data_IF_182760986028
#
_entry.id   IF_182760986028
#
_cell.length_a   1.000
_cell.length_b   1.000
_cell.length_c   1.000
_cell.angle_alpha   90.00
_cell.angle_beta   90.00
_cell.angle_gamma   90.00
#
_symmetry.space_group_name_H-M   'P 1'
#
loop_
_entity.id
_entity.type
_entity.pdbx_description
1 polymer ?
#
# COMPACT_ATOMS: atom_id res chain seq x y z
N UNK A 1 -18.50 -61.53 -2.92
CA UNK A 1 -18.59 -62.40 -4.35
C UNK A 1 -17.94 -61.32 -5.52
N UNK A 2 -17.06 -61.06 -5.94
CA UNK A 2 -16.83 -60.81 -7.54
C UNK A 2 -16.75 -59.52 -7.72
N UNK A 3 -15.58 -58.66 -7.97
CA UNK A 3 -14.66 -58.83 -9.12
C UNK A 3 -14.77 -57.57 -9.75
N UNK A 4 -13.35 -57.07 -9.10
CA UNK A 4 -12.17 -56.62 -10.40
C UNK A 4 -12.60 -56.32 -11.62
N UNK A 5 -12.35 -55.40 -12.67
CA UNK A 5 -11.82 -55.36 -13.85
C UNK A 5 -10.89 -53.55 -13.89
N UNK A 6 -9.45 -53.76 -13.16
CA UNK A 6 -8.62 -52.76 -14.04
C UNK A 6 -8.49 -53.03 -15.46
N UNK A 7 -8.09 -51.93 -15.90
CA UNK A 7 -8.19 -51.12 -17.71
C UNK A 7 -6.79 -50.74 -17.36
N UNK A 8 -5.85 -51.10 -17.58
CA UNK A 8 -4.55 -49.90 -17.84
C UNK A 8 -4.34 -49.68 -19.27
N UNK A 9 -4.39 -48.56 -19.84
CA UNK A 9 -4.21 -47.92 -21.06
C UNK A 9 -2.75 -47.35 -21.12
N UNK A 10 -2.02 -48.19 -21.62
CA UNK A 10 -1.00 -47.38 -22.69
C UNK A 10 -1.12 -47.33 -23.87
N UNK A 11 -0.40 -46.16 -24.13
CA UNK A 11 -0.23 -45.16 -24.90
C UNK A 11 1.22 -44.86 -24.72
N UNK A 12 2.13 -45.28 -25.74
CA UNK A 12 3.09 -44.85 -26.17
C UNK A 12 2.73 -44.49 -27.27
N UNK A 13 3.96 -42.79 -27.57
CA UNK A 13 3.68 -42.10 -28.52
C UNK A 13 5.07 -42.03 -28.84
N UNK A 14 6.00 -42.24 -29.82
CA UNK A 14 7.15 -42.42 -30.42
C UNK A 14 7.85 -40.92 -30.79
N UNK A 15 8.75 -40.57 -30.67
CA UNK A 15 9.78 -39.55 -31.16
C UNK A 15 10.24 -39.52 -32.82
N UNK A 16 10.10 -38.87 -33.30
CA UNK A 16 10.71 -38.87 -34.59
C UNK A 16 11.47 -37.77 -35.04
N UNK A 17 12.88 -37.71 -34.54
CA UNK A 17 13.85 -36.74 -34.93
C UNK A 17 13.95 -36.38 -36.59
N UNK A 18 13.86 -35.22 -36.68
CA UNK A 18 14.06 -34.94 -37.65
C UNK A 18 14.92 -33.66 -37.45
N UNK A 19 16.54 -34.38 -37.92
CA UNK A 19 17.94 -33.25 -38.50
C UNK A 19 17.35 -32.51 -39.60
N UNK A 20 17.70 -31.20 -39.58
CA UNK A 20 18.37 -30.40 -40.56
C UNK A 20 19.46 -29.92 -40.27
N UNK A 21 20.38 -30.05 -40.76
CA UNK A 21 21.83 -29.17 -40.67
C UNK A 21 21.64 -28.49 -41.87
N UNK A 22 21.81 -27.25 -41.85
CA UNK A 22 22.73 -26.28 -42.37
C UNK A 22 23.42 -24.98 -42.21
N UNK A 23 24.64 -25.28 -42.17
CA UNK A 23 25.94 -24.26 -42.71
C UNK A 23 25.87 -22.89 -42.51
N UNK A 24 26.90 -22.18 -41.58
CA UNK A 24 27.79 -21.30 -41.88
C UNK A 24 27.25 -19.95 -42.35
N UNK A 25 27.21 -19.02 -41.47
CA UNK A 25 27.75 -17.71 -42.27
C UNK A 25 28.39 -16.57 -40.52
N UNK A 26 29.48 -16.81 -41.21
CA UNK A 26 30.05 -15.85 -39.91
C UNK A 26 30.14 -14.21 -40.15
N UNK A 27 29.25 -12.79 -39.40
CA UNK A 27 29.26 -11.78 -40.06
C UNK A 27 30.38 -11.03 -39.07
N UNK A 28 30.92 -9.98 -39.18
CA UNK A 28 31.70 -9.38 -37.20
C UNK A 28 30.85 -8.28 -37.48
N UNK A 29 30.67 -7.65 -36.59
CA UNK A 29 30.49 -6.76 -36.17
C UNK A 29 31.08 -5.38 -36.90
N UNK A 30 30.35 -4.77 -37.68
CA UNK A 30 30.61 -3.21 -37.76
C UNK A 30 30.94 -2.26 -37.13
N UNK A 31 31.76 -1.71 -36.45
CA UNK A 31 32.17 -0.07 -35.57
C UNK A 31 31.42 0.84 -36.83
N UNK A 32 30.52 1.39 -35.76
CA UNK A 32 30.12 2.87 -36.90
C UNK A 32 30.77 4.05 -35.25
N UNK A 33 31.02 4.98 -35.44
CA UNK A 33 31.74 5.89 -34.03
C UNK A 33 30.57 7.11 -35.00
N UNK A 34 29.96 7.53 -33.99
CA UNK A 34 29.11 8.76 -34.88
C UNK A 34 29.94 9.44 -33.50
N UNK A 35 30.77 10.67 -34.29
CA UNK A 35 31.36 11.64 -34.28
C UNK A 35 30.38 12.72 -33.21
N UNK A 36 30.55 13.59 -31.71
CA UNK A 36 29.86 14.51 -31.56
C UNK A 36 30.95 15.62 -31.82
N UNK A 37 30.58 16.83 -32.34
CA UNK A 37 31.32 18.11 -31.86
C UNK A 37 31.25 18.74 -30.95
N UNK A 38 32.74 18.58 -30.50
CA UNK A 38 33.17 19.59 -29.69
C UNK A 38 33.47 21.27 -30.16
N UNK A 39 32.85 21.89 -29.10
CA UNK A 39 32.37 23.29 -28.92
C UNK A 39 33.06 23.79 -27.46
N UNK A 40 34.40 24.67 -27.80
CA UNK A 40 35.08 25.10 -26.89
C UNK A 40 34.54 26.28 -26.36
N UNK A 41 34.71 26.63 -24.95
CA UNK A 41 33.75 27.79 -24.44
C UNK A 41 34.66 28.87 -24.46
N UNK A 42 33.66 30.37 -24.65
CA UNK A 42 34.41 31.74 -24.22
C UNK A 42 34.05 32.24 -23.51
N UNK A 43 34.64 32.61 -22.40
CA UNK A 43 34.60 33.30 -21.26
C UNK A 43 34.39 34.63 -21.58
N UNK A 44 33.76 35.56 -21.64
CA UNK A 44 33.44 37.41 -21.39
C UNK A 44 33.36 37.90 -19.99
N UNK A 45 33.79 38.12 -19.69
CA UNK A 45 33.32 38.93 -17.87
C UNK A 45 33.31 40.78 -18.93
N UNK A 46 32.32 41.24 -18.27
CA UNK A 46 31.76 42.77 -17.70
C UNK A 46 30.96 42.55 -16.40
N UNK A 47 31.86 43.30 -15.52
CA UNK A 47 30.48 43.78 -14.40
C UNK A 47 30.23 45.26 -15.15
N UNK A 48 28.90 45.39 -14.06
CA UNK A 48 28.71 47.13 -14.28
C UNK A 48 27.97 47.04 -12.82
N UNK A 49 28.27 47.32 -12.18
CA UNK A 49 27.78 48.27 -10.36
C UNK A 49 26.69 49.19 -11.01
N UNK A 50 25.46 49.36 -10.46
CA UNK A 50 25.23 50.67 -10.22
C UNK A 50 23.89 50.63 -8.54
N UNK A 51 24.32 51.27 -7.92
CA UNK A 51 24.13 51.76 -6.31
C UNK A 51 21.88 52.09 -6.08
N UNK A 52 22.46 51.31 -4.81
CA UNK A 52 21.68 52.05 -3.90
C UNK A 52 20.68 52.89 -3.75
N UNK A 53 19.81 52.74 -2.99
CA UNK A 53 18.68 53.12 -2.61
C UNK A 53 17.58 52.73 -1.56
N UNK A 54 18.36 53.12 -0.19
CA UNK A 54 17.74 53.39 1.03
C UNK A 54 16.33 53.38 1.16
N UNK A 55 15.65 53.37 2.50
CA UNK A 55 14.55 52.46 2.96
C UNK A 55 13.25 53.75 3.08
N UNK A 56 12.25 53.11 2.37
CA UNK A 56 10.89 54.15 3.02
C UNK A 56 10.24 53.51 4.07
N UNK A 57 10.32 54.05 5.63
CA UNK A 57 8.93 53.71 6.22
C UNK A 57 7.64 53.98 5.78
N UNK A 58 6.64 53.06 5.74
CA UNK A 58 5.62 53.29 6.06
C UNK A 58 5.01 52.37 7.47
N UNK A 59 3.91 53.09 8.15
CA UNK A 59 3.17 53.57 9.38
C UNK A 59 2.78 51.86 9.56
N UNK A 60 2.58 51.65 11.12
CA UNK A 60 1.94 50.46 11.80
C UNK A 60 0.17 51.25 11.46
N UNK A 61 -0.47 50.57 10.80
CA UNK A 61 -2.10 50.45 11.26
C UNK A 61 -2.31 49.03 12.14
N UNK A 62 -2.00 49.85 13.47
CA UNK A 62 -3.16 48.87 14.56
C UNK A 62 -4.79 48.68 14.26
N UNK A 63 -5.40 47.21 14.32
CA UNK A 63 -5.71 46.84 15.05
C UNK A 63 -7.15 46.65 13.60
N UNK A 64 -7.03 45.25 13.70
CA UNK A 64 -8.23 44.32 13.29
C UNK A 64 -8.43 42.83 13.89
N UNK A 65 -9.37 42.51 14.98
CA UNK A 65 -9.65 41.92 15.57
C UNK A 65 -9.83 40.16 15.11
N UNK A 66 -9.32 39.13 15.98
CA UNK A 66 -9.31 37.90 15.57
C UNK A 66 -10.26 37.93 15.74
N UNK A 67 -10.63 37.06 14.83
CA UNK A 67 -12.15 36.30 14.20
C UNK A 67 -11.87 34.75 14.97
N UNK A 68 -12.19 34.65 16.06
CA UNK A 68 -12.74 33.40 16.45
C UNK A 68 -12.51 32.34 15.62
N UNK A 69 -11.78 31.10 16.42
CA UNK A 69 -11.64 29.84 15.89
C UNK A 69 -12.77 29.42 15.92
N UNK A 70 -13.97 29.10 14.70
CA UNK A 70 -14.65 28.05 14.86
C UNK A 70 -14.41 26.50 14.45
N UNK A 71 -14.58 26.28 15.87
CA UNK A 71 -14.06 24.29 16.24
C UNK A 71 -14.72 23.86 14.46
N UNK A 72 -14.19 23.91 13.48
CA UNK A 72 -14.38 23.11 12.44
C UNK A 72 -15.13 21.03 13.15
N UNK A 73 -16.35 21.16 13.83
CA UNK A 73 -16.66 20.16 13.92
C UNK A 73 -16.66 19.19 12.82
N UNK A 74 -15.73 18.12 12.50
CA UNK A 74 -15.99 17.36 11.62
C UNK A 74 -17.01 16.67 11.41
N UNK A 75 -17.73 16.65 12.15
CA UNK A 75 -18.74 16.00 11.84
C UNK A 75 -19.55 15.98 10.55
N UNK A 76 -19.38 15.26 9.34
CA UNK A 76 -20.23 15.10 8.11
C UNK A 76 -21.29 15.23 8.41
N UNK A 77 -22.35 16.21 8.25
CA UNK A 77 -23.78 16.55 8.33
C UNK A 77 -24.51 15.67 7.40
N UNK A 78 -24.38 14.10 7.54
CA UNK A 78 -24.91 13.11 6.59
C UNK A 78 -26.37 13.38 6.65
N UNK A 79 -27.04 14.99 6.11
CA UNK A 79 -28.50 15.30 6.49
C UNK A 79 -29.00 15.47 5.23
N UNK A 80 -28.98 15.36 3.79
CA UNK A 80 -29.15 15.52 2.46
C UNK A 80 -29.41 14.38 2.22
N UNK A 81 -30.50 14.42 1.09
CA UNK A 81 -31.00 13.20 0.34
C UNK A 81 -29.94 13.40 -0.46
N UNK A 82 -29.76 11.62 -0.88
CA UNK A 82 -28.07 11.22 -1.88
C UNK A 82 -28.37 11.81 -3.70
N UNK A 83 -29.75 11.68 -3.79
CA UNK A 83 -30.18 12.54 -4.92
C UNK A 83 -29.92 13.81 -5.03
N UNK A 84 -29.61 15.09 -3.92
CA UNK A 84 -29.48 16.29 -3.96
C UNK A 84 -27.39 15.82 -4.08
N UNK A 85 -26.78 15.12 -4.02
CA UNK A 85 -25.31 15.17 -4.56
C UNK A 85 -24.65 15.32 -5.40
N UNK A 86 -23.56 15.82 -5.58
CA UNK A 86 -22.99 16.29 -7.05
C UNK A 86 -22.59 15.09 -8.18
N UNK A 87 -22.22 14.39 -7.52
CA UNK A 87 -21.52 12.71 -8.14
C UNK A 87 -22.87 11.62 -8.26
N UNK A 88 -24.23 11.80 -7.38
CA UNK A 88 -25.25 11.03 -7.75
C UNK A 88 -26.02 10.56 -8.87
N UNK A 89 -25.81 9.22 -9.40
CA UNK A 89 -25.93 8.77 -10.71
C UNK A 89 -24.88 8.81 -11.50
N UNK A 90 -23.60 8.98 -11.14
CA UNK A 90 -22.39 8.64 -11.86
C UNK A 90 -22.05 7.37 -10.96
N UNK A 91 -20.61 6.76 -11.24
CA UNK A 91 -19.70 5.48 -11.18
C UNK A 91 -18.87 6.16 -9.60
N UNK A 92 -18.65 5.95 -8.61
CA UNK A 92 -17.88 5.81 -8.01
C UNK A 92 -16.51 5.11 -8.49
N UNK A 93 -15.14 6.37 -8.68
CA UNK A 93 -13.84 5.59 -8.98
C UNK A 93 -13.20 5.27 -8.15
N UNK A 94 -12.85 3.39 -8.10
CA UNK A 94 -12.15 3.30 -7.56
C UNK A 94 -10.88 2.63 -7.88
N UNK A 95 -9.70 3.38 -7.05
CA UNK A 95 -8.40 2.76 -7.55
C UNK A 95 -7.86 1.48 -7.33
N UNK A 96 -7.95 0.01 -8.06
CA UNK A 96 -7.91 -0.99 -7.76
C UNK A 96 -7.29 -1.82 -8.37
N UNK A 97 -6.38 -2.58 -8.37
CA UNK A 97 -5.28 -3.51 -9.28
C UNK A 97 -5.03 -4.97 -9.03
N UNK A 98 -6.12 -5.20 -8.49
CA UNK A 98 -6.23 -6.66 -7.60
C UNK A 98 -5.17 -6.73 -6.78
N UNK A 99 -5.27 -8.28 -5.69
CA UNK A 99 -4.70 -8.66 -4.64
C UNK A 99 -5.53 -9.04 -3.72
N UNK A 100 -5.16 -10.00 -3.01
CA UNK A 100 -5.50 -10.60 -1.66
C UNK A 100 -5.96 -9.75 -0.73
N UNK A 101 -4.91 -8.87 -0.32
CA UNK A 101 -5.35 -8.09 0.60
C UNK A 101 -6.14 -6.75 0.70
N UNK A 102 -6.11 -6.13 -0.48
CA UNK A 102 -6.88 -5.06 -1.24
C UNK A 102 -8.56 -5.72 -1.72
N UNK A 103 -8.60 -6.69 -1.85
CA UNK A 103 -9.66 -7.58 -2.79
C UNK A 103 -11.18 -7.04 -2.24
N UNK A 104 -11.47 -6.55 -1.11
CA UNK A 104 -12.94 -6.25 -0.27
C UNK A 104 -13.55 -5.16 -1.59
N UNK A 105 -13.30 -4.02 -1.89
CA UNK A 105 -14.24 -3.53 -2.99
C UNK A 105 -14.43 -4.31 -4.16
N UNK A 106 -13.99 -5.24 -4.98
CA UNK A 106 -13.72 -6.08 -5.66
C UNK A 106 -15.04 -6.84 -5.42
N UNK A 107 -14.71 -7.63 -4.46
CA UNK A 107 -15.80 -8.71 -3.84
C UNK A 107 -17.23 -8.39 -3.39
N UNK A 108 -17.14 -6.99 -2.90
CA UNK A 108 -18.47 -6.08 -2.48
C UNK A 108 -19.12 -5.97 -4.32
N UNK A 109 -18.70 -5.47 -4.85
CA UNK A 109 -19.44 -5.43 -6.44
C UNK A 109 -19.69 -7.25 -6.86
N UNK A 110 -19.00 -7.66 -6.69
CA UNK A 110 -19.32 -9.23 -7.23
C UNK A 110 -20.57 -9.27 -6.41
N UNK A 111 -20.87 -9.31 -5.33
CA UNK A 111 -21.78 -9.71 -4.45
C UNK A 111 -22.86 -8.54 -4.30
N UNK A 112 -22.84 -7.42 -5.14
CA UNK A 112 -23.61 -6.67 -5.87
C UNK A 112 -24.39 -5.75 -4.23
N UNK A 113 -22.84 -5.40 -3.25
CA UNK A 113 -23.24 -4.78 -2.60
C UNK A 113 -23.51 -3.33 -2.55
N UNK A 114 -22.70 -2.69 -4.01
CA UNK A 114 -23.22 -1.51 -4.03
C UNK A 114 -24.19 -1.36 -4.86
N UNK A 115 -24.71 -2.21 -5.76
CA UNK A 115 -25.81 -2.34 -6.09
C UNK A 115 -27.49 -2.04 -5.38
N UNK A 116 -27.52 -2.99 -4.18
CA UNK A 116 -28.19 -2.76 -3.19
C UNK A 116 -28.56 -1.81 -2.19
N UNK A 117 -27.44 -0.57 -2.64
CA UNK A 117 -27.70 0.59 -1.85
C UNK A 117 -27.41 1.90 -2.65
N UNK A 118 -27.91 1.27 -4.13
CA UNK A 118 -28.07 2.19 -5.20
C UNK A 118 -27.04 3.05 -5.53
N UNK A 119 -25.50 2.30 -5.33
CA UNK A 119 -23.96 2.89 -6.23
C UNK A 119 -23.78 2.11 -7.42
N UNK A 120 -23.03 2.66 -8.23
CA UNK A 120 -22.53 2.14 -9.12
C UNK A 120 -20.80 2.70 -9.27
N UNK A 121 -19.69 1.10 -9.21
CA UNK A 121 -18.32 1.48 -9.13
C UNK A 121 -18.05 1.46 -10.62
N UNK A 122 -16.69 2.13 -10.63
CA UNK A 122 -15.58 1.62 -12.18
C UNK A 122 -14.55 1.23 -11.23
N UNK A 123 -13.98 0.73 -11.32
CA UNK A 123 -12.78 -0.13 -11.32
C UNK A 123 -11.49 0.28 -12.18
N UNK A 124 -10.41 1.36 -11.47
CA UNK A 124 -9.49 1.97 -12.22
C UNK A 124 -8.27 1.71 -11.84
N UNK A 125 -7.58 0.93 -13.13
CA UNK A 125 -5.71 0.38 -12.54
C UNK A 125 -5.12 1.89 -12.48
N UNK A 126 -4.20 1.88 -11.63
CA UNK A 126 -3.65 3.28 -11.17
C UNK A 126 -1.96 2.14 -11.13
N UNK A 127 -1.37 3.18 -10.93
CA UNK A 127 0.06 3.57 -10.77
C UNK A 127 0.38 3.80 -9.40
N UNK A 128 -0.17 4.21 -8.72
CA UNK A 128 0.01 5.30 -7.40
C UNK A 128 -1.70 5.24 -6.86
N UNK A 129 -1.77 4.74 -5.98
CA UNK A 129 -3.23 5.00 -5.10
C UNK A 129 -3.06 6.19 -3.94
N UNK A 130 -1.70 6.61 -3.65
CA UNK A 130 -1.92 7.60 -2.80
C UNK A 130 -2.16 9.35 -3.96
N UNK A 131 -1.43 9.14 -5.22
CA UNK A 131 -1.03 10.22 -6.26
C UNK A 131 -2.83 10.07 -6.69
N UNK A 132 -3.41 8.86 -7.02
CA UNK A 132 -4.25 8.52 -7.50
C UNK A 132 -6.07 9.90 -6.45
N UNK A 133 -5.76 9.22 -5.04
CA UNK A 133 -6.67 10.11 -4.41
C UNK A 133 -6.34 11.37 -4.16
N UNK A 134 -4.80 12.11 -4.47
CA UNK A 134 -4.28 13.30 -3.91
C UNK A 134 -4.71 14.42 -5.54
N UNK A 135 -4.77 13.20 -6.42
CA UNK A 135 -5.11 14.38 -7.59
C UNK A 135 -6.71 13.99 -8.08
N UNK A 136 -7.59 13.56 -7.16
CA UNK A 136 -9.10 13.04 -7.45
C UNK A 136 -9.18 12.66 -8.99
N UNK A 137 -8.27 11.63 -9.32
CA UNK A 137 -8.52 10.99 -10.67
C UNK A 137 -9.13 9.18 -10.37
N UNK A 138 -9.25 9.16 -8.69
CA UNK A 138 -9.78 8.21 -8.12
C UNK A 138 -10.59 8.20 -6.66
N UNK A 139 -12.03 8.45 -6.72
CA UNK A 139 -12.62 8.81 -5.12
C UNK A 139 -12.54 7.98 -3.95
N UNK A 140 -11.98 6.79 -4.27
CA UNK A 140 -11.84 5.61 -3.03
C UNK A 140 -10.39 4.86 -3.22
N UNK A 141 -10.04 4.28 -2.54
CA UNK A 141 -9.25 2.88 -2.46
C UNK A 141 -8.89 2.10 -1.22
N UNK A 142 -8.24 0.94 -1.54
CA UNK A 142 -7.69 0.40 -0.21
C UNK A 142 -5.98 0.47 -0.42
N UNK A 143 -4.80 0.97 0.80
CA UNK A 143 -4.20 0.74 1.07
C UNK A 143 -3.45 0.76 2.21
N UNK A 144 -2.00 0.57 1.82
CA UNK A 144 -1.55 0.25 3.16
C UNK A 144 -0.98 1.91 4.43
N UNK A 145 -1.47 1.86 5.59
CA UNK A 145 -1.32 3.05 6.22
C UNK A 145 -0.17 3.32 6.32
N UNK A 146 0.71 2.47 6.53
CA UNK A 146 2.21 3.29 6.26
C UNK A 146 2.62 4.06 5.01
N UNK A 147 2.34 3.97 3.94
CA UNK A 147 2.32 4.85 2.61
C UNK A 147 1.36 5.75 2.44
N UNK A 148 0.44 6.34 3.39
CA UNK A 148 -0.72 7.13 3.16
C UNK A 148 -0.52 8.18 4.06
N UNK A 149 0.02 7.87 5.37
CA UNK A 149 0.51 8.58 6.15
C UNK A 149 1.06 10.09 5.84
N UNK A 150 2.62 9.91 5.53
CA UNK A 150 3.25 10.94 5.41
C UNK A 150 2.75 11.64 3.87
N UNK A 151 2.17 11.61 2.74
CA UNK A 151 2.51 12.27 2.01
C UNK A 151 0.80 12.98 2.31
N UNK A 152 -0.30 12.65 3.19
CA UNK A 152 -1.30 13.07 3.36
C UNK A 152 -1.05 14.12 4.56
N UNK A 153 -0.17 14.25 5.83
CA UNK A 153 0.67 15.03 6.77
C UNK A 153 1.12 16.41 5.19
N UNK A 154 1.57 15.84 3.94
CA UNK A 154 2.20 16.95 3.46
C UNK A 154 1.50 17.35 2.19
N UNK A 155 0.09 17.51 2.67
CA UNK A 155 -1.56 17.89 1.80
C UNK A 155 -2.06 17.08 0.44
N UNK A 156 -1.66 15.65 0.36
CA UNK A 156 -2.65 14.73 -0.25
C UNK A 156 -3.89 14.50 0.50
N UNK A 157 -4.80 14.88 -0.26
CA UNK A 157 -6.11 15.37 0.36
C UNK A 157 -7.08 14.11 0.20
N UNK A 158 -6.86 13.29 1.50
CA UNK A 158 -7.12 12.10 1.67
C UNK A 158 -7.67 12.29 3.11
N UNK A 159 -9.16 11.49 2.82
CA UNK A 159 -10.31 10.83 4.59
C UNK A 159 -9.56 9.59 4.43
N UNK A 160 -9.59 8.85 6.08
CA UNK A 160 -9.31 7.71 6.14
C UNK A 160 -11.11 7.23 7.00
N UNK A 161 -11.47 6.32 6.52
CA UNK A 161 -12.87 5.56 6.85
C UNK A 161 -13.28 4.94 7.69
N UNK A 162 -12.43 3.52 7.31
CA UNK A 162 -12.04 2.63 7.80
C UNK A 162 -11.00 2.29 7.75
N UNK A 163 -10.09 0.82 8.59
CA UNK A 163 -9.69 -0.58 8.70
C UNK A 163 -9.87 -1.46 7.93
N UNK A 164 -8.96 -1.86 6.66
CA UNK A 164 -9.53 -3.14 5.91
C UNK A 164 -9.29 -4.58 6.65
N UNK A 165 -7.58 -4.60 7.19
CA UNK A 165 -7.36 -5.55 7.59
C UNK A 165 -6.24 -5.90 8.27
N UNK A 166 -5.87 -6.30 9.29
CA UNK A 166 -4.45 -6.70 9.94
C UNK A 166 -3.15 -7.34 9.38
N UNK A 167 -2.06 -7.40 9.21
CA UNK A 167 -1.01 -8.09 8.90
C UNK A 167 -0.60 -7.75 7.63
N UNK A 168 -0.22 -8.59 6.76
CA UNK A 168 0.29 -8.61 5.05
C UNK A 168 1.72 -8.60 5.05
N UNK A 169 2.41 -7.90 5.81
CA UNK A 169 4.03 -7.94 5.35
C UNK A 169 4.76 -8.26 6.79
N UNK A 170 6.20 -8.50 6.36
CA UNK A 170 7.01 -9.06 7.64
C UNK A 170 8.61 -8.97 7.30
N UNK A 171 9.55 -8.83 8.45
CA UNK A 171 10.71 -8.80 7.33
C UNK A 171 11.49 -10.58 7.74
N UNK A 172 11.94 -10.79 6.75
CA UNK A 172 12.66 -12.02 6.24
C UNK A 172 14.15 -12.11 6.22
N UNK A 173 14.53 -13.02 6.78
CA UNK A 173 16.06 -13.48 6.48
C UNK A 173 16.33 -14.57 5.65
N UNK A 174 17.34 -14.82 5.69
CA UNK A 174 17.92 -16.62 4.98
C UNK A 174 17.25 -17.43 5.90
N UNK A 175 16.86 -18.50 6.22
CA UNK A 175 16.92 -19.53 6.69
C UNK A 175 17.89 -20.57 7.03
N UNK A 176 19.54 -20.00 7.62
CA UNK A 176 20.52 -20.37 7.74
C UNK A 176 20.80 -20.13 8.90
N UNK A 177 20.41 -19.78 10.51
CA UNK A 177 21.00 -19.85 11.50
C UNK A 177 22.01 -18.74 11.52
N UNK A 178 22.04 -17.84 10.76
CA UNK A 178 23.01 -16.57 10.54
C UNK A 178 22.31 -15.18 11.94
N UNK A 179 20.77 -15.00 11.18
CA UNK A 179 20.59 -14.35 11.70
C UNK A 179 19.23 -14.59 12.23
N UNK A 180 18.86 -14.26 13.49
CA UNK A 180 17.60 -14.87 14.10
C UNK A 180 16.43 -14.21 14.72
N UNK A 181 17.55 -12.52 14.46
CA UNK A 181 16.55 -11.76 15.13
C UNK A 181 16.93 -10.25 14.70
N UNK A 182 15.80 -8.87 15.19
CA UNK A 182 16.85 -7.61 14.38
C UNK A 182 18.07 -7.39 14.74
N UNK A 183 18.75 -8.12 16.34
CA UNK A 183 20.19 -7.31 16.44
C UNK A 183 21.31 -7.78 15.38
N UNK A 184 20.98 -9.31 14.51
CA UNK A 184 21.90 -9.55 13.36
C UNK A 184 21.31 -8.66 12.50
N UNK A 185 20.44 -7.72 12.42
CA UNK A 185 21.08 -6.70 10.90
C UNK A 185 21.63 -5.64 11.17
N UNK A 186 22.17 -5.43 12.09
CA UNK A 186 23.45 -4.13 12.35
C UNK A 186 24.17 -4.25 11.59
N UNK A 187 24.44 -2.91 11.19
CA UNK A 187 25.76 -2.94 9.84
C UNK A 187 25.41 -3.82 8.58
N UNK A 188 24.24 -3.77 8.40
CA UNK A 188 23.56 -4.95 6.81
C UNK A 188 22.70 -4.32 6.39
N UNK A 189 22.60 -4.67 5.13
CA UNK A 189 21.15 -4.24 4.36
C UNK A 189 20.19 -4.56 4.34
N UNK A 190 18.90 -3.94 4.79
CA UNK A 190 17.88 -4.21 4.50
C UNK A 190 17.64 -3.95 2.78
N UNK A 191 16.50 -4.80 1.96
CA UNK A 191 16.30 -5.16 0.94
C UNK A 191 14.77 -4.57 1.04
N UNK A 192 14.05 -3.86 -0.04
CA UNK A 192 12.08 -4.04 0.15
C UNK A 192 11.96 -3.38 -2.09
N UNK A 193 10.78 -4.07 -2.59
CA UNK A 193 10.94 -3.72 -3.28
C UNK A 193 9.97 -2.00 -3.92
N UNK A 194 9.60 -1.72 -2.73
CA UNK A 194 9.48 0.18 -2.91
C UNK A 194 10.31 0.93 -3.26
N UNK A 195 10.19 2.01 -2.91
CA UNK A 195 11.33 3.66 -2.92
C UNK A 195 11.27 3.57 -1.54
N UNK A 196 12.39 4.05 -1.00
CA UNK A 196 12.77 4.54 0.08
C UNK A 196 11.79 5.99 0.69
N UNK A 197 11.47 5.60 1.87
CA UNK A 197 9.97 6.02 1.89
C UNK A 197 9.05 5.30 2.00
N UNK A 198 8.54 4.35 1.01
CA UNK A 198 7.59 3.71 0.26
C UNK A 198 6.88 3.22 2.16
N UNK A 199 5.42 2.59 1.65
CA UNK A 199 5.05 1.39 3.24
C UNK A 199 6.77 0.32 3.61
N UNK A 200 7.41 -0.40 2.77
CA UNK A 200 8.04 -1.17 3.49
C UNK A 200 9.13 -0.86 3.61
N UNK A 201 9.88 0.38 3.69
CA UNK A 201 11.07 1.29 3.96
C UNK A 201 10.18 1.46 5.58
N UNK A 202 9.56 1.87 5.78
CA UNK A 202 8.38 2.67 6.66
C UNK A 202 8.40 1.46 7.75
N UNK A 203 7.79 0.19 7.61
CA UNK A 203 7.90 -0.82 8.03
C UNK A 203 9.39 -1.67 8.72
N UNK A 204 10.05 -1.36 7.88
CA UNK A 204 11.31 -2.19 8.03
C UNK A 204 12.16 -0.98 9.85
N UNK A 205 11.96 0.70 9.17
CA UNK A 205 12.48 1.02 10.46
C UNK A 205 11.51 0.90 12.03
N UNK A 206 10.10 1.12 11.35
CA UNK A 206 8.80 0.65 12.86
C UNK A 206 9.78 -0.51 13.71
N UNK A 207 9.90 -1.68 12.71
CA UNK A 207 10.44 -3.07 13.22
C UNK A 207 11.56 -2.92 14.01
N UNK A 208 12.61 -2.30 13.49
CA UNK A 208 14.11 -1.84 14.48
C UNK A 208 13.60 -1.28 15.19
N UNK A 209 12.58 -0.03 15.16
CA UNK A 209 13.03 0.81 16.32
C UNK A 209 12.31 0.06 17.46
N UNK A 210 11.06 -0.52 17.44
CA UNK A 210 10.70 -1.25 18.64
C UNK A 210 11.12 -2.76 19.10
N UNK A 211 11.97 -3.14 18.57
CA UNK A 211 13.57 -3.92 19.41
C UNK A 211 14.16 -2.99 19.79
N UNK A 212 14.54 -1.02 19.85
CA UNK A 212 15.22 -0.88 20.24
C UNK A 212 16.87 -0.85 19.60
N UNK A 213 16.68 -0.90 18.31
CA UNK A 213 17.59 -0.63 17.53
C UNK A 213 17.68 0.62 16.22
N UNK A 214 18.80 1.14 16.32
CA UNK A 214 18.91 2.48 15.60
C UNK A 214 18.67 1.78 14.19
N UNK A 215 17.91 2.90 13.75
CA UNK A 215 17.55 2.84 12.20
C UNK A 215 18.64 3.24 11.35
N UNK A 216 19.39 4.13 11.78
CA UNK A 216 20.97 4.49 11.47
C UNK A 216 21.95 3.27 11.24
N UNK A 217 21.89 2.58 12.38
CA UNK A 217 22.59 1.37 12.30
C UNK A 217 22.92 0.01 10.70
N UNK A 218 21.44 0.43 10.28
CA UNK A 218 21.09 -0.37 9.25
C UNK A 218 20.86 0.37 7.72
N UNK A 219 21.18 -0.29 6.61
CA UNK A 219 21.37 0.41 5.99
C UNK A 219 20.01 0.08 4.82
N UNK A 220 19.39 0.31 3.62
CA UNK A 220 18.30 0.38 3.24
C UNK A 220 18.55 0.61 1.73
N UNK A 221 17.87 -0.77 0.77
CA UNK A 221 17.97 -0.59 -0.67
C UNK A 221 17.07 -0.90 -1.05
N UNK A 222 16.17 -0.19 -2.01
CA UNK A 222 15.33 -0.93 -3.10
C UNK A 222 15.69 -2.23 -3.98
N UNK A 223 15.38 -3.30 -3.79
CA UNK A 223 15.70 -4.54 -4.87
C UNK A 223 13.87 -5.02 -5.29
N UNK A 224 13.82 -4.82 -6.60
CA UNK A 224 12.55 -5.85 -7.27
C UNK A 224 12.30 -6.67 -6.74
N UNK A 225 11.36 -7.10 -6.41
CA UNK A 225 10.53 -8.39 -6.31
C UNK A 225 11.54 -9.70 -6.84
N UNK A 226 11.32 -9.81 -8.25
CA UNK A 226 12.22 -10.81 -9.14
C UNK A 226 13.45 -11.00 -8.60
N UNK A 227 14.36 -9.99 -8.17
CA UNK A 227 15.80 -10.15 -7.92
C UNK A 227 16.07 -10.19 -6.07
N UNK A 228 15.21 -10.23 -5.39
CA UNK A 228 15.16 -10.00 -4.12
C UNK A 228 15.52 -11.30 -3.01
N UNK A 229 15.24 -12.47 -3.36
CA UNK A 229 15.47 -13.56 -2.99
C UNK A 229 16.98 -13.98 -3.01
N UNK A 230 17.28 -13.61 -4.71
CA UNK A 230 18.38 -13.71 -4.91
C UNK A 230 19.65 -12.96 -4.00
N UNK A 231 19.01 -11.91 -4.40
CA UNK A 231 20.48 -10.76 -3.31
C UNK A 231 19.96 -11.25 -1.78
N UNK A 232 19.13 -12.16 -1.60
CA UNK A 232 19.66 -12.22 -0.14
C UNK A 232 20.44 -13.88 0.05
N UNK A 233 20.43 -14.53 -1.45
CA UNK A 233 21.08 -15.80 -0.95
C UNK A 233 22.76 -15.48 -1.25
N UNK A 234 22.57 -14.68 -2.41
CA UNK A 234 23.77 -14.04 -2.64
C UNK A 234 24.53 -13.00 -1.50
N UNK A 235 24.15 -12.97 -0.27
CA UNK A 235 24.16 -12.23 0.93
C UNK A 235 24.39 -10.80 0.37
N UNK A 236 24.17 -10.44 -0.69
CA UNK A 236 23.64 -8.68 -0.75
C UNK A 236 22.84 -7.63 0.29
N UNK A 237 22.06 -8.78 0.29
CA UNK A 237 20.41 -8.28 1.52
C UNK A 237 21.17 -9.16 2.54
N UNK A 238 20.65 -8.72 3.56
CA UNK A 238 20.45 -9.64 5.29
C UNK A 238 19.05 -9.97 5.26
N UNK A 239 18.54 -8.88 5.19
CA UNK A 239 17.27 -8.81 5.56
C UNK A 239 16.21 -8.60 3.91
N UNK A 240 14.52 -8.84 4.35
CA UNK A 240 14.15 -8.00 3.30
C UNK A 240 12.70 -7.57 3.47
N UNK A 241 12.24 -7.16 3.60
CA UNK A 241 10.12 -6.52 3.75
C UNK A 241 9.83 -7.22 2.64
N UNK A 242 9.17 -8.36 2.61
CA UNK A 242 7.91 -8.32 1.56
C UNK A 242 6.75 -8.92 2.12
N UNK A 243 5.49 -8.84 1.44
CA UNK A 243 4.19 -9.23 1.31
C UNK A 243 4.13 -10.62 1.81
N UNK A 244 3.42 -11.25 2.64
CA UNK A 244 3.50 -12.43 3.50
C UNK A 244 3.21 -13.30 2.39
N UNK A 245 2.69 -13.27 1.63
CA UNK A 245 1.97 -13.87 0.14
C UNK A 245 3.24 -14.14 -0.72
N UNK A 246 3.59 -13.29 -0.70
CA UNK A 246 5.40 -13.82 -2.25
C UNK A 246 5.90 -14.32 -1.10
N UNK A 247 5.95 -14.17 0.15
CA UNK A 247 7.03 -14.77 1.08
C UNK A 247 6.66 -16.51 0.81
N UNK A 248 5.62 -16.91 1.04
CA UNK A 248 5.01 -17.78 1.61
C UNK A 248 5.89 -18.81 0.88
N UNK A 249 6.10 -19.33 -0.45
CA UNK A 249 6.77 -20.13 -1.16
C UNK A 249 8.12 -20.45 -0.68
N UNK A 250 9.04 -19.42 -0.25
CA UNK A 250 10.13 -19.35 -0.15
C UNK A 250 10.33 -19.68 1.33
N UNK A 251 9.29 -19.67 2.17
CA UNK A 251 9.53 -19.73 3.48
C UNK A 251 8.95 -21.60 3.35
N UNK A 252 7.89 -22.13 2.70
CA UNK A 252 7.55 -23.43 2.47
C UNK A 252 8.81 -24.36 2.19
N UNK A 253 9.43 -23.29 1.18
CA UNK A 253 10.83 -24.79 0.95
C UNK A 253 11.81 -24.16 1.13
N UNK A 254 12.36 -23.70 2.62
CA UNK A 254 13.34 -23.44 3.59
C UNK A 254 14.26 -22.45 3.54
N UNK A 255 13.78 -21.61 2.30
CA UNK A 255 15.10 -20.24 1.67
C UNK A 255 15.05 -19.51 2.30
N UNK A 256 13.66 -18.75 3.20
CA UNK A 256 13.55 -17.62 3.72
C UNK A 256 13.15 -18.26 5.05
N UNK A 257 12.87 -17.25 6.65
CA UNK A 257 12.26 -17.57 7.83
C UNK A 257 12.06 -15.79 7.96
N UNK A 258 10.77 -15.72 8.86
CA UNK A 258 10.34 -14.56 9.29
C UNK A 258 11.18 -14.53 10.74
N UNK A 259 11.08 -13.15 10.86
CA UNK A 259 11.90 -12.66 12.10
C UNK A 259 10.86 -11.70 12.51
N UNK A 260 10.15 -10.66 11.87
CA UNK A 260 9.50 -9.49 12.49
C UNK A 260 8.35 -9.72 11.55
N UNK A 261 6.56 -9.76 12.22
CA UNK A 261 5.79 -9.47 11.57
C UNK A 261 4.81 -8.54 11.97
N UNK A 262 3.89 -7.87 10.92
CA UNK A 262 2.45 -7.11 11.56
C UNK A 262 1.60 -8.33 11.68
N UNK A 263 1.66 -9.34 10.91
CA UNK A 263 0.63 -10.41 10.95
C UNK A 263 0.84 -11.11 12.43
N UNK A 264 1.68 -11.17 12.87
CA UNK A 264 1.97 -12.46 13.68
C UNK A 264 2.35 -12.12 15.34
N UNK A 265 3.67 -10.53 15.15
CA UNK A 265 4.21 -10.13 16.40
C UNK A 265 2.80 -9.76 17.23
N UNK A 266 3.42 -9.80 18.83
CA UNK A 266 2.05 -9.49 19.53
C UNK A 266 2.14 -7.68 19.54
N UNK A 267 3.20 -7.23 19.15
CA UNK A 267 2.94 -5.49 18.96
C UNK A 267 2.38 -5.21 17.40
N UNK A 268 2.12 -5.84 16.71
CA UNK A 268 1.75 -5.33 15.81
C UNK A 268 0.43 -6.23 15.14
N UNK A 269 -0.22 -7.28 15.71
CA UNK A 269 -0.94 -8.14 14.65
C UNK A 269 -2.42 -7.60 15.35
N UNK A 270 -2.63 -6.78 16.13
CA UNK A 270 -3.88 -6.16 16.17
C UNK A 270 -3.88 -4.69 15.65
N UNK A 271 -2.81 -4.17 14.66
CA UNK A 271 -3.10 -2.57 14.31
C UNK A 271 -3.74 -2.81 12.72
N UNK A 272 -4.06 -1.95 12.18
CA UNK A 272 -4.51 -2.00 10.74
C UNK A 272 -3.60 -1.76 9.91
N UNK A 273 -3.29 -2.82 9.03
CA UNK A 273 -2.27 -2.63 7.89
C UNK A 273 -3.10 -1.82 7.01
N UNK A 274 -4.02 -2.26 6.15
CA UNK A 274 -4.65 -0.93 5.44
C UNK A 274 -5.96 -0.66 5.67
N UNK A 275 -5.93 0.20 4.68
CA UNK A 275 -7.28 1.66 5.33
C UNK A 275 -7.72 1.93 4.13
N UNK A 276 -9.33 1.96 4.44
CA UNK A 276 -9.93 2.49 3.35
C UNK A 276 -10.00 4.36 3.02
N UNK A 277 -9.19 4.22 2.26
CA UNK A 277 -8.82 6.07 1.65
C UNK A 277 -10.10 6.40 1.08
N UNK A 278 -10.29 7.50 1.02
CA UNK A 278 -11.18 8.60 0.18
C UNK A 278 -10.45 9.79 0.02
N UNK A 279 -10.97 10.46 -1.30
CA UNK A 279 -10.36 11.82 -1.75
C UNK A 279 -11.72 13.15 -0.51
N UNK A 280 -10.59 13.79 -0.09
CA UNK A 280 -11.08 14.34 0.37
C UNK A 280 -12.34 15.60 0.18
N UNK A 281 -12.47 15.66 -1.37
CA UNK A 281 -13.37 16.28 -1.64
C UNK A 281 -14.76 15.40 -2.08
N UNK A 282 -14.43 14.50 -2.51
CA UNK A 282 -15.41 13.61 -2.47
C UNK A 282 -16.33 13.07 -1.04
N UNK A 283 -15.59 13.21 -0.07
CA UNK A 283 -16.08 12.80 0.86
C UNK A 283 -17.48 14.26 1.63
N UNK A 284 -16.11 15.68 1.50
CA UNK A 284 -17.04 16.87 1.41
C UNK A 284 -18.28 16.64 0.79
N UNK A 285 -17.95 16.33 -0.46
CA UNK A 285 -19.35 16.76 -1.72
C UNK A 285 -20.65 15.81 -1.30
N UNK A 286 -19.65 14.66 -1.26
CA UNK A 286 -21.08 13.75 -1.63
C UNK A 286 -20.93 12.61 -0.42
N UNK A 287 -21.06 13.25 1.21
CA UNK A 287 -21.20 12.40 2.41
C UNK A 287 -21.81 11.43 2.53
N UNK A 288 -23.34 11.12 1.94
CA UNK A 288 -23.40 9.97 2.20
C UNK A 288 -23.49 8.88 0.99
N UNK A 289 -23.25 9.04 -0.41
CA UNK A 289 -22.41 8.43 -1.35
C UNK A 289 -21.30 7.81 -1.01
N UNK A 290 -19.99 8.71 -0.16
CA UNK A 290 -19.16 7.97 0.59
C UNK A 290 -19.16 7.03 2.07
N UNK A 291 -20.53 7.27 2.59
CA UNK A 291 -20.80 6.54 3.30
C UNK A 291 -21.45 5.09 3.13
N UNK A 292 -22.19 5.41 2.16
CA UNK A 292 -22.98 3.99 1.78
C UNK A 292 -21.94 3.22 0.64
N UNK A 293 -20.96 3.51 0.20
CA UNK A 293 -19.78 2.81 -0.34
C UNK A 293 -18.52 2.34 0.89
N UNK A 294 -18.88 2.78 1.90
CA UNK A 294 -17.47 2.39 3.04
C UNK A 294 -18.91 2.11 3.85
N UNK A 295 -19.41 1.64 3.61
CA UNK A 295 -20.73 0.89 4.56
C UNK A 295 -20.65 -0.77 3.23
N UNK A 296 -20.43 -0.42 2.80
CA UNK A 296 -20.50 -2.12 1.97
C UNK A 296 -19.42 -2.53 1.86
N UNK A 297 -18.07 -1.86 1.72
CA UNK A 297 -16.85 -2.64 1.68
C UNK A 297 -16.69 -2.98 3.23
N UNK A 298 -16.97 -2.00 4.43
CA UNK A 298 -16.93 -2.54 5.70
C UNK A 298 -17.95 -4.09 5.94
N UNK A 299 -18.99 -4.45 5.40
CA UNK A 299 -20.09 -5.21 5.42
C UNK A 299 -19.06 -6.38 4.95
N UNK A 300 -18.67 -6.17 3.60
CA UNK A 300 -18.16 -7.46 2.77
C UNK A 300 -16.69 -7.72 3.42
N UNK A 301 -16.10 -6.71 4.16
CA UNK A 301 -14.50 -6.72 4.73
C UNK A 301 -15.05 -7.89 6.30
N UNK A 302 -16.45 -7.95 7.03
CA UNK A 302 -17.13 -9.09 7.72
C UNK A 302 -17.58 -10.32 7.16
N UNK A 303 -18.00 -9.87 5.88
CA UNK A 303 -18.37 -11.10 5.61
C UNK A 303 -17.09 -12.23 5.14
N UNK A 304 -16.02 -11.68 4.62
CA UNK A 304 -14.87 -12.26 4.21
C UNK A 304 -14.22 -13.00 5.37
N UNK A 305 -14.29 -12.07 6.60
CA UNK A 305 -13.66 -12.88 8.16
C UNK A 305 -14.75 -14.34 8.15
N UNK A 306 -15.83 -14.68 7.26
CA UNK A 306 -16.35 -16.05 8.15
C UNK A 306 -16.63 -16.76 7.08
N UNK A 307 -16.13 -16.43 5.41
CA UNK A 307 -16.04 -16.78 4.09
C UNK A 307 -14.65 -17.26 3.26
N UNK A 308 -13.68 -17.19 3.84
CA UNK A 308 -12.16 -16.62 3.32
C UNK A 308 -12.41 -17.63 1.82
N UNK A 309 -12.49 -18.54 1.72
CA UNK A 309 -11.98 -19.50 0.30
C UNK A 309 -13.49 -19.02 -0.13
N UNK A 310 -14.44 -18.93 0.41
CA UNK A 310 -15.40 -18.30 -0.71
C UNK A 310 -14.38 -16.55 -1.32
N UNK A 311 -14.08 -16.07 -0.87
CA UNK A 311 -13.78 -14.61 -0.94
C UNK A 311 -12.47 -15.16 -1.55
N UNK A 312 -11.21 -15.76 -1.40
CA UNK A 312 -10.67 -16.03 -2.13
C UNK A 312 -10.88 -16.22 -3.69
N UNK A 313 -12.07 -17.11 -3.44
CA UNK A 313 -12.70 -17.69 -5.06
C UNK A 313 -12.93 -16.56 -5.55
N UNK A 314 -13.59 -15.77 -5.66
CA UNK A 314 -14.27 -14.52 -6.10
C UNK A 314 -12.96 -13.81 -6.49
N UNK A 315 -11.76 -13.86 -6.17
CA UNK A 315 -10.49 -12.80 -6.41
C UNK A 315 -9.70 -13.71 -7.52
N UNK A 316 -9.69 -15.02 -7.58
CA UNK A 316 -9.42 -15.90 -8.83
C UNK A 316 -10.29 -16.01 -9.92
N UNK A 317 -11.37 -16.08 -9.49
CA UNK A 317 -12.52 -16.20 -10.60
C UNK A 317 -12.95 -14.58 -11.43
N UNK A 318 -12.10 -13.99 -10.81
CA UNK A 318 -11.89 -12.71 -11.87
C UNK A 318 -10.73 -11.76 -12.18
N UNK A 319 -9.78 -12.72 -12.11
CA UNK A 319 -8.02 -12.33 -12.06
C UNK A 319 -7.79 -11.06 -11.42
N UNK A 320 -8.06 -11.06 -10.32
CA UNK A 320 -7.61 -10.18 -9.03
C UNK A 320 -6.48 -10.56 -7.99
N UNK A 321 -6.37 -12.26 -7.67
CA UNK A 321 -5.18 -13.24 -7.61
C UNK A 321 -5.21 -14.28 -8.19
N UNK A 322 -3.63 -14.15 -8.18
CA UNK A 322 -3.27 -15.30 -8.85
C UNK A 322 -2.33 -16.07 -7.74
N UNK A 323 -1.89 -17.28 -8.46
CA UNK A 323 -0.63 -17.98 -7.98
C UNK A 323 -1.61 -19.54 -7.47
N UNK A 324 -0.86 -20.12 -6.48
CA UNK A 324 -1.22 -21.38 -5.37
C UNK A 324 -2.68 -20.53 -4.76
N UNK A 325 -3.91 -20.96 -4.93
CA UNK A 325 -5.16 -20.82 -4.62
C UNK A 325 -5.47 -21.56 -2.88
N UNK A 326 -4.70 -22.42 -2.27
CA UNK A 326 -4.63 -22.67 -0.76
C UNK A 326 -3.75 -21.86 0.11
N UNK A 327 -2.45 -21.52 -0.75
CA UNK A 327 -1.73 -20.80 -0.34
C UNK A 327 -2.22 -19.10 -0.07
N UNK A 328 -3.03 -19.02 -1.12
CA UNK A 328 -3.93 -17.76 -0.93
C UNK A 328 -5.11 -17.84 -0.11
N UNK A 329 -5.67 -19.04 0.46
CA UNK A 329 -6.76 -19.23 0.95
C UNK A 329 -6.18 -19.00 2.77
N UNK A 330 -4.73 -19.75 2.66
CA UNK A 330 -4.08 -19.80 4.69
C UNK A 330 -3.42 -18.16 4.42
N UNK A 331 -3.28 -17.32 3.37
CA UNK A 331 -2.80 -15.76 3.74
C UNK A 331 -3.91 -14.87 4.19
N UNK A 332 -5.38 -15.30 3.45
CA UNK A 332 -6.66 -14.58 3.58
C UNK A 332 -6.97 -14.88 4.73
N UNK A 333 -6.64 -16.12 5.45
CA UNK A 333 -6.70 -16.32 6.67
C UNK A 333 -6.01 -15.88 8.09
N UNK A 334 -5.10 -15.48 7.60
CA UNK A 334 -3.91 -14.40 8.69
C UNK A 334 -4.28 -13.41 8.66
N UNK A 335 -5.42 -12.61 7.71
CA UNK A 335 -5.68 -11.49 8.09
C UNK A 335 -6.64 -11.27 9.15
N UNK A 336 -7.22 -10.41 10.10
CA UNK A 336 -8.01 -10.07 10.46
C UNK A 336 -9.15 -8.98 9.71
N UNK A 337 -10.00 -9.86 9.54
CA UNK A 337 -10.54 -8.84 8.40
C UNK A 337 -11.90 -7.99 8.97
N UNK A 338 -12.14 -8.06 10.33
CA UNK A 338 -13.27 -7.07 11.11
C UNK A 338 -12.64 -5.95 11.94
N UNK A 339 -11.39 -5.62 11.28
CA UNK A 339 -10.43 -4.56 12.19
C UNK A 339 -12.02 -3.21 12.55
N UNK A 340 -11.83 -3.08 14.13
CA UNK A 340 -12.82 -2.11 14.25
C UNK A 340 -12.13 -0.49 14.10
N UNK A 341 -13.27 -0.05 13.86
CA UNK A 341 -13.33 1.97 13.93
C UNK A 341 -12.12 2.22 15.27
N UNK A 342 -12.66 1.77 16.09
CA UNK A 342 -11.79 2.43 17.29
C UNK A 342 -10.05 1.82 17.40
N UNK A 343 -9.82 0.76 16.90
CA UNK A 343 -8.84 0.06 16.89
C UNK A 343 -7.80 0.90 15.59
N UNK A 344 -8.58 0.99 14.94
CA UNK A 344 -8.24 1.76 13.59
C UNK A 344 -7.47 3.40 13.27
N UNK A 345 -8.38 3.67 14.59
CA UNK A 345 -8.26 5.31 14.99
C UNK A 345 -6.80 5.12 15.98
N UNK A 346 -6.94 3.94 17.14
CA UNK A 346 -6.00 3.91 17.16
C UNK A 346 -4.92 3.47 16.60
N UNK A 347 -4.50 2.61 15.90
CA UNK A 347 -3.57 2.22 14.95
C UNK A 347 -2.68 3.73 14.33
N UNK A 348 -3.90 4.58 13.60
CA UNK A 348 -3.37 5.57 13.07
C UNK A 348 -2.28 6.98 14.02
N UNK A 349 -2.97 6.59 15.08
CA UNK A 349 -2.76 7.34 16.38
C UNK A 349 -1.22 7.21 16.34
N UNK A 350 -1.02 5.72 16.55
CA UNK A 350 0.26 4.87 16.80
C UNK A 350 1.33 5.27 15.80
N UNK A 351 0.78 5.04 14.15
CA UNK A 351 1.61 5.31 13.57
C UNK A 351 2.10 7.04 13.12
N UNK A 352 1.39 7.50 13.65
CA UNK A 352 1.94 9.47 13.67
C UNK A 352 2.96 9.37 14.98
N UNK A 353 2.66 9.04 15.75
CA UNK A 353 3.59 9.14 17.03
C UNK A 353 5.10 8.31 16.69
N UNK A 354 5.25 7.35 16.28
CA UNK A 354 5.98 6.28 16.11
C UNK A 354 7.11 7.22 14.43
N UNK A 355 6.26 7.92 13.38
CA UNK A 355 6.37 8.35 12.43
C UNK A 355 7.17 9.80 12.88
N UNK A 356 6.77 10.04 13.93
CA UNK A 356 7.30 11.67 14.12
C UNK A 356 8.58 11.04 14.89
N UNK A 357 8.29 10.39 16.15
CA UNK A 357 9.64 10.10 17.09
C UNK A 357 11.20 9.23 16.11
N UNK A 358 10.40 8.55 14.99
CA UNK A 358 11.20 8.59 13.84
C UNK A 358 11.49 9.29 12.84
N UNK A 359 11.40 10.52 12.32
CA UNK A 359 11.57 11.44 12.21
C UNK A 359 11.17 11.42 10.34
N UNK A 360 10.39 10.67 10.14
CA UNK A 360 9.50 10.36 8.88
C UNK A 360 8.76 11.15 8.71
N UNK A 361 7.90 12.16 9.88
CA UNK A 361 7.19 12.88 9.27
C UNK A 361 7.32 14.01 10.46
N UNK A 362 7.53 15.47 10.09
CA UNK A 362 7.89 16.46 11.20
C UNK A 362 7.19 16.35 12.38
N UNK A 363 8.17 16.60 13.90
CA UNK A 363 8.26 16.35 15.02
C UNK A 363 7.37 17.13 15.49
N UNK A 364 6.74 18.34 14.63
CA UNK A 364 5.08 19.61 14.84
C UNK A 364 3.84 18.82 14.47
N UNK A 365 4.38 17.83 13.83
CA UNK A 365 2.71 17.37 13.62
C UNK A 365 1.73 17.24 14.79
N UNK A 366 0.67 17.57 15.22
CA UNK A 366 -0.22 17.07 16.11
C UNK A 366 -0.77 15.96 15.66
N UNK A 367 -0.95 14.73 16.43
CA UNK A 367 -1.65 13.77 16.13
C UNK A 367 -3.06 13.76 16.65
N UNK A 368 -3.73 14.78 17.53
CA UNK A 368 -4.84 14.73 16.63
C UNK A 368 -5.52 15.98 16.02
N UNK A 369 -4.59 17.15 15.56
CA UNK A 369 -4.84 17.90 14.19
C UNK A 369 -5.10 16.81 12.95
N UNK A 370 -4.39 15.66 13.13
CA UNK A 370 -4.11 15.11 11.96
C UNK A 370 -5.81 13.88 12.27
N UNK A 371 -5.23 13.29 13.40
CA UNK A 371 -7.11 12.65 13.67
C UNK A 371 -7.74 13.52 12.86
N UNK A 372 -8.22 14.35 13.56
CA UNK A 372 -9.20 15.38 13.53
C UNK A 372 -9.85 15.81 12.08
N UNK A 373 -8.76 16.20 11.15
CA UNK A 373 -8.74 16.02 9.55
C UNK A 373 -8.75 15.15 8.88
N UNK A 374 -8.46 14.26 8.90
CA UNK A 374 -8.23 12.91 8.33
C UNK A 374 -8.68 11.71 8.57
N UNK A 375 -9.37 11.21 9.67
CA UNK A 375 -10.03 10.32 10.23
C UNK A 375 -11.55 10.50 10.72
N UNK A 376 -12.04 9.87 9.31
CA UNK A 376 -13.60 10.17 9.79
C UNK A 376 -14.25 8.96 9.44
N UNK A 377 -15.13 8.49 10.42
CA UNK A 377 -15.88 7.17 9.69
C UNK A 377 -17.20 7.38 9.24
N UNK A 378 -17.28 8.38 8.92
CA UNK A 378 -18.72 9.13 7.91
C UNK A 378 -19.93 8.81 8.94
N UNK A 379 -19.93 8.59 10.35
CA UNK A 379 -20.85 8.45 11.50
C UNK A 379 -21.01 6.75 11.22
N UNK A 380 -20.28 6.10 10.77
CA UNK A 380 -20.71 4.62 10.72
C UNK A 380 -20.32 4.34 12.61
N UNK A 381 -20.69 3.15 13.08
CA UNK A 381 -20.63 2.87 14.41
C UNK A 381 -20.19 1.21 14.04
N UNK A 382 -19.27 0.70 14.87
CA UNK A 382 -18.94 -0.63 14.80
C UNK A 382 -19.80 -1.33 14.64
N UNK A 383 -21.24 -1.12 15.64
CA UNK A 383 -22.40 -1.61 16.19
C UNK A 383 -23.89 -1.69 14.67
N UNK A 384 -23.10 -0.97 13.83
CA UNK A 384 -24.20 -0.91 12.19
C UNK A 384 -23.68 -1.62 11.31
N UNK A 385 -22.56 -2.32 11.46
CA UNK A 385 -21.70 -3.78 10.29
C UNK A 385 -22.26 -4.80 11.03
N UNK A 386 -23.26 -5.16 9.73
CA UNK A 386 -24.02 -5.87 9.82
C UNK A 386 -23.40 -7.59 9.46
#
# INVERSE_FOLDING_TARGET
>A
MNNLKKVALTLAMALSFTACVNDNQEAKPEDTQAEMPAGDPKTDTSAENVNDKDPQTVEEETGKEAKDNEDVDNEVKTTGKIEDEPHYGKPIKVAYNGGLCTGAPGIADVRGEFEKRGLEVEFINVKSDVDSIGTHTADATIGHIAKFVPPTINGVNAVFASGAHTGCKSLYVLDNDEINDTEGLKNKIIGFPGAIGSADHNIAIRFLNNDGIDVDDVKYRQVDNAAIIQALESGELAGAILSDEYASQFIENGTIKRIRSLSFDEDFKNEACCINALNGDFVKENPQMAKLYNEAVLETQKWMENNVEEATQILFDNNWADGDFETAVEMMESYNWAVSLEDTEKTLETVIEDYRNLGIINSEVSKDDFISKHWNSLGIKDSDIK
#
